data_IF_963149246042
#
_entry.id   IF_963149246042
#
_cell.length_a   1.000
_cell.length_b   1.000
_cell.length_c   1.000
_cell.angle_alpha   90.00
_cell.angle_beta   90.00
_cell.angle_gamma   90.00
#
_symmetry.space_group_name_H-M   'P 1'
#
loop_
_entity.id
_entity.type
_entity.pdbx_description
1 polymer ?
#
# COMPACT_ATOMS: atom_id res chain seq x y z
N UNK A 1 -16.52 -16.76 -7.59
CA UNK A 1 -15.54 -15.68 -7.73
C UNK A 1 -14.31 -15.75 -7.78
N UNK A 2 -13.41 -16.17 -7.53
CA UNK A 2 -12.27 -16.43 -7.72
C UNK A 2 -11.53 -17.09 -8.99
N UNK A 3 -12.45 -17.64 -9.15
CA UNK A 3 -12.13 -18.44 -10.88
C UNK A 3 -12.46 -17.49 -11.94
N UNK A 4 -13.36 -16.39 -11.72
CA UNK A 4 -13.36 -15.12 -12.91
C UNK A 4 -12.32 -14.38 -13.19
N UNK A 5 -11.53 -14.34 -11.85
CA UNK A 5 -10.76 -13.21 -11.54
C UNK A 5 -8.83 -13.79 -12.13
N UNK A 6 -9.15 -15.36 -12.17
CA UNK A 6 -8.04 -16.27 -12.70
C UNK A 6 -8.16 -15.98 -14.16
N UNK A 7 -8.67 -15.61 -14.82
CA UNK A 7 -8.51 -15.20 -16.30
C UNK A 7 -8.22 -13.77 -16.62
N UNK A 8 -6.82 -13.58 -18.01
CA UNK A 8 -6.81 -12.27 -17.98
C UNK A 8 -7.91 -11.47 -19.27
N UNK A 9 -9.32 -11.20 -18.31
CA UNK A 9 -10.48 -10.59 -19.36
C UNK A 9 -10.17 -9.03 -18.91
N UNK A 10 -10.32 -8.26 -20.10
CA UNK A 10 -11.00 -6.62 -19.49
C UNK A 10 -12.31 -6.62 -19.26
N UNK A 11 -13.17 -7.32 -19.36
CA UNK A 11 -14.41 -7.42 -18.56
C UNK A 11 -14.29 -7.71 -16.55
N UNK A 12 -12.87 -8.07 -16.53
CA UNK A 12 -12.65 -8.32 -15.13
C UNK A 12 -12.54 -6.62 -14.04
N UNK A 13 -11.69 -6.09 -15.06
CA UNK A 13 -12.12 -4.63 -14.29
C UNK A 13 -12.82 -4.11 -13.62
N UNK A 14 -14.11 -4.02 -14.96
CA UNK A 14 -15.15 -4.00 -14.26
C UNK A 14 -15.83 -4.93 -13.16
N UNK A 15 -15.44 -5.95 -13.06
CA UNK A 15 -16.06 -6.95 -12.21
C UNK A 15 -15.25 -6.70 -10.94
N UNK A 16 -13.83 -6.13 -10.76
CA UNK A 16 -13.15 -5.62 -9.95
C UNK A 16 -13.76 -4.89 -9.27
N UNK A 17 -14.77 -3.85 -10.00
CA UNK A 17 -15.54 -2.72 -9.12
C UNK A 17 -17.00 -3.17 -8.65
N UNK A 18 -17.54 -3.65 -9.72
CA UNK A 18 -18.54 -4.49 -8.72
C UNK A 18 -18.43 -5.14 -7.72
N UNK A 19 -17.68 -6.02 -7.59
CA UNK A 19 -17.08 -6.26 -6.51
C UNK A 19 -16.05 -5.60 -5.10
N UNK A 20 -15.56 -4.50 -5.63
CA UNK A 20 -15.04 -3.66 -4.27
C UNK A 20 -16.36 -3.02 -4.19
N UNK A 21 -17.42 -2.27 -4.51
CA UNK A 21 -18.43 -1.81 -4.42
C UNK A 21 -19.51 -2.06 -3.21
N UNK A 22 -19.53 -3.74 -3.34
CA UNK A 22 -20.22 -4.86 -3.24
C UNK A 22 -19.93 -4.60 -1.45
N UNK A 23 -18.46 -5.49 -1.43
CA UNK A 23 -17.52 -5.70 -0.16
C UNK A 23 -17.28 -4.04 0.67
N UNK A 24 -17.47 -3.18 -0.18
CA UNK A 24 -17.20 -1.78 0.91
C UNK A 24 -18.69 -1.16 0.85
N UNK A 25 -19.69 -1.77 0.02
CA UNK A 25 -20.92 -1.16 0.33
C UNK A 25 -21.67 -0.05 2.07
N UNK A 26 -21.05 -0.71 2.86
CA UNK A 26 -21.42 -0.17 4.22
C UNK A 26 -20.86 1.17 4.52
N UNK A 27 -20.14 1.24 4.28
CA UNK A 27 -19.31 2.31 4.29
C UNK A 27 -19.47 3.24 3.47
N UNK A 28 -20.43 3.48 2.47
CA UNK A 28 -21.40 4.08 1.86
C UNK A 28 -22.28 4.86 2.46
N UNK A 29 -23.09 3.76 3.40
CA UNK A 29 -24.37 4.00 3.99
C UNK A 29 -23.56 4.51 5.20
N UNK A 30 -22.49 4.30 5.76
CA UNK A 30 -21.95 5.25 6.80
C UNK A 30 -20.89 5.57 6.38
N UNK A 31 -20.93 6.82 6.24
CA UNK A 31 -19.40 7.63 5.51
C UNK A 31 -19.12 8.54 6.68
N UNK A 32 -17.62 7.84 6.85
CA UNK A 32 -16.80 8.46 8.26
C UNK A 32 -16.16 10.11 7.36
N UNK A 33 -15.68 10.34 8.44
CA UNK A 33 -15.55 11.71 8.22
C UNK A 33 -13.95 11.87 8.53
N UNK A 34 -12.95 11.92 7.79
CA UNK A 34 -11.31 11.79 8.00
C UNK A 34 -10.91 12.86 9.38
N UNK A 35 -10.51 12.82 10.21
CA UNK A 35 -9.70 12.80 11.30
C UNK A 35 -8.42 13.46 11.47
N UNK A 36 -8.03 14.91 11.50
CA UNK A 36 -6.45 14.90 11.56
C UNK A 36 -5.80 13.88 12.35
N UNK A 37 -4.56 13.27 12.22
CA UNK A 37 -3.92 12.56 13.45
C UNK A 37 -2.44 13.33 13.92
N UNK A 38 -2.36 12.88 15.15
CA UNK A 38 -0.79 13.47 14.95
C UNK A 38 0.48 13.06 14.39
N UNK A 39 0.39 12.12 13.42
CA UNK A 39 1.35 11.16 12.93
C UNK A 39 1.27 11.69 11.38
N UNK A 40 0.72 12.76 11.01
CA UNK A 40 -0.08 13.35 9.73
C UNK A 40 0.86 14.20 9.49
N UNK A 41 1.04 14.20 8.43
CA UNK A 41 2.60 15.82 8.15
C UNK A 41 1.90 16.88 7.03
N UNK A 42 2.54 18.06 7.59
CA UNK A 42 2.12 19.03 7.37
C UNK A 42 1.09 19.34 5.94
N UNK A 43 1.58 18.64 4.58
CA UNK A 43 0.80 18.87 3.85
C UNK A 43 -0.68 18.26 3.38
N UNK A 44 -0.70 17.19 4.22
CA UNK A 44 -1.85 15.84 4.10
C UNK A 44 -2.84 17.15 5.04
N UNK A 45 -2.04 17.59 6.37
CA UNK A 45 -2.69 18.10 6.85
C UNK A 45 -3.49 19.89 6.56
N UNK A 46 -2.86 20.09 5.45
CA UNK A 46 -3.34 21.61 4.87
C UNK A 46 -4.20 21.16 4.10
N UNK A 47 -3.78 20.09 3.32
CA UNK A 47 -5.16 19.57 1.98
C UNK A 47 -6.32 19.24 3.13
N UNK A 48 -6.03 18.43 3.85
CA UNK A 48 -7.60 18.40 4.59
C UNK A 48 -8.53 19.54 5.77
N UNK A 49 -7.58 20.07 6.31
CA UNK A 49 -8.56 21.56 6.98
C UNK A 49 -8.96 22.48 5.43
N UNK A 50 -8.07 22.31 4.26
CA UNK A 50 -8.74 23.30 3.07
C UNK A 50 -10.12 22.51 2.72
N UNK A 51 -10.26 21.59 2.46
CA UNK A 51 -11.37 20.55 1.85
C UNK A 51 -12.50 20.89 3.05
N UNK A 52 -12.20 20.41 4.58
CA UNK A 52 -12.88 19.95 5.34
C UNK A 52 -14.22 21.11 5.82
N UNK A 53 -14.41 22.05 5.34
CA UNK A 53 -15.29 23.43 5.24
C UNK A 53 -16.62 23.17 4.37
N UNK A 54 -15.78 22.25 2.94
CA UNK A 54 -17.35 22.04 2.15
C UNK A 54 -17.26 20.76 2.06
N UNK A 55 -16.62 19.39 2.31
CA UNK A 55 -16.82 18.37 2.58
C UNK A 55 -17.68 17.93 3.76
N UNK A 56 -17.57 17.91 4.51
CA UNK A 56 -18.08 17.67 5.81
C UNK A 56 -19.54 17.79 5.73
N UNK A 57 -20.05 18.72 5.15
CA UNK A 57 -21.67 18.64 4.74
C UNK A 57 -21.93 17.76 3.83
N UNK A 58 -21.29 17.13 3.02
CA UNK A 58 -21.09 15.64 2.22
C UNK A 58 -20.54 14.83 2.38
N UNK A 59 -20.47 14.00 3.67
CA UNK A 59 -19.54 12.78 3.92
C UNK A 59 -19.33 11.46 3.45
N UNK A 60 -20.34 11.60 1.72
CA UNK A 60 -20.27 10.44 1.24
C UNK A 60 -19.04 11.13 0.13
N UNK A 61 -18.48 12.08 0.28
CA UNK A 61 -17.72 12.48 -0.87
C UNK A 61 -16.16 11.46 -0.48
N UNK A 62 -15.97 11.64 0.60
CA UNK A 62 -14.69 11.32 1.40
C UNK A 62 -14.79 9.50 1.08
N UNK A 63 -16.12 9.00 0.99
CA UNK A 63 -16.23 7.16 0.77
C UNK A 63 -15.59 6.92 -0.57
N UNK A 64 -16.26 8.22 -1.61
CA UNK A 64 -16.09 8.17 -2.90
C UNK A 64 -14.79 8.02 -2.93
N UNK A 65 -13.90 8.96 -2.67
CA UNK A 65 -12.50 9.70 -3.42
C UNK A 65 -12.18 8.51 -2.26
N UNK A 66 -12.32 7.70 -1.51
CA UNK A 66 -11.84 6.46 -0.70
C UNK A 66 -11.70 5.62 -1.50
N UNK A 67 -12.59 4.89 -2.07
CA UNK A 67 -12.88 4.31 -3.09
C UNK A 67 -12.36 4.20 -4.34
N UNK A 68 -12.09 5.50 -4.47
CA UNK A 68 -11.50 5.55 -5.70
C UNK A 68 -10.10 6.05 -5.77
N UNK A 69 -9.61 5.86 -4.67
CA UNK A 69 -8.07 5.60 -3.99
C UNK A 69 -7.77 4.04 -4.36
N UNK A 70 -8.47 3.35 -3.56
CA UNK A 70 -8.35 2.34 -3.48
C UNK A 70 -8.63 0.85 -4.36
N UNK A 71 -9.68 1.62 -5.19
CA UNK A 71 -9.87 0.93 -6.92
C UNK A 71 -8.41 1.39 -7.90
N UNK A 72 -8.35 2.51 -7.82
CA UNK A 72 -7.15 2.82 -9.00
C UNK A 72 -5.92 1.71 -8.20
N UNK A 73 -5.57 1.53 -7.01
CA UNK A 73 -4.66 1.07 -6.45
C UNK A 73 -4.46 -0.48 -6.35
N UNK A 74 -5.27 -0.97 -6.39
CA UNK A 74 -5.88 -2.23 -6.73
C UNK A 74 -5.27 -2.75 -8.39
N UNK A 75 -5.80 -1.67 -9.06
CA UNK A 75 -5.78 -2.24 -11.04
C UNK A 75 -4.37 -1.64 -11.28
N UNK A 76 -3.99 -0.63 -10.53
CA UNK A 76 -2.46 -0.35 -10.86
C UNK A 76 -1.74 -1.11 -10.47
N UNK A 77 -1.77 -1.95 -9.59
CA UNK A 77 -0.85 -2.62 -8.93
C UNK A 77 -1.18 -4.30 -9.56
N UNK A 78 -2.32 -4.69 -9.79
CA UNK A 78 -2.48 -5.83 -10.21
C UNK A 78 -1.88 -5.99 -12.02
N UNK A 79 -2.07 -4.61 -12.57
CA UNK A 79 -1.42 -4.59 -14.12
C UNK A 79 -0.17 -4.32 -13.66
N UNK A 80 0.84 -4.00 -12.66
CA UNK A 80 2.15 -3.78 -12.66
C UNK A 80 3.21 -5.64 -12.38
N UNK A 81 1.87 -6.18 -11.47
CA UNK A 81 2.18 -7.28 -11.49
C UNK A 81 2.18 -8.22 -12.69
N UNK A 82 1.14 -7.99 -13.21
CA UNK A 82 0.84 -8.70 -14.67
C UNK A 82 1.96 -8.41 -15.46
N UNK A 83 2.44 -6.95 -15.61
CA UNK A 83 3.79 -6.37 -16.37
C UNK A 83 5.13 -6.96 -15.99
N UNK A 84 5.03 -7.44 -14.95
CA UNK A 84 6.58 -8.19 -14.29
C UNK A 84 6.60 -9.59 -14.42
N UNK A 85 5.64 -10.07 -15.00
CA UNK A 85 5.23 -11.73 -14.75
C UNK A 85 4.97 -12.36 -13.55
N UNK A 86 4.81 -11.49 -12.71
CA UNK A 86 5.50 -12.47 -11.29
C UNK A 86 4.20 -13.52 -11.21
N UNK A 87 3.54 -14.01 -11.96
CA UNK A 87 2.46 -15.76 -11.76
C UNK A 87 3.25 -15.86 -13.35
N UNK A 88 2.37 -16.79 -13.32
CA UNK A 88 2.78 -17.93 -14.37
C UNK A 88 1.82 -17.44 -15.80
N UNK A 89 0.72 -16.82 -15.44
CA UNK A 89 -0.14 -15.98 -16.23
C UNK A 89 -0.89 -15.31 -15.76
N UNK A 90 -0.40 -13.95 -16.42
CA UNK A 90 -1.97 -12.78 -15.98
C UNK A 90 -3.13 -12.97 -15.79
N UNK A 91 -3.64 -12.27 -14.90
CA UNK A 91 -4.34 -12.89 -14.04
C UNK A 91 -4.97 -11.14 -13.17
N UNK A 92 -6.20 -10.89 -12.55
CA UNK A 92 -6.98 -10.19 -11.56
C UNK A 92 -7.15 -10.70 -10.11
N UNK A 93 -6.44 -11.59 -9.46
CA UNK A 93 -6.04 -12.04 -8.36
C UNK A 93 -5.45 -10.92 -7.55
N UNK A 94 -4.36 -10.37 -7.91
CA UNK A 94 -3.79 -9.60 -7.18
C UNK A 94 -4.58 -8.34 -6.55
N UNK A 95 -5.69 -7.52 -7.72
CA UNK A 95 -6.83 -6.54 -7.32
C UNK A 95 -7.80 -6.94 -6.27
N UNK A 96 -8.17 -8.00 -6.74
CA UNK A 96 -9.23 -9.18 -5.82
C UNK A 96 -8.92 -8.67 -4.44
N UNK A 97 -7.52 -9.71 -4.33
CA UNK A 97 -7.02 -9.63 -3.02
C UNK A 97 -6.63 -8.02 -2.30
N UNK A 98 -6.35 -7.18 -2.99
CA UNK A 98 -6.07 -5.88 -2.48
C UNK A 98 -7.48 -5.48 -1.89
N UNK A 99 -8.53 -4.75 -2.62
CA UNK A 99 -9.69 -5.19 -2.37
C UNK A 99 -10.80 -5.70 -1.46
N UNK A 100 -10.23 -7.03 -1.15
CA UNK A 100 -10.53 -7.52 -0.08
C UNK A 100 -9.88 -7.61 1.11
N UNK A 101 -8.78 -7.27 1.09
CA UNK A 101 -8.10 -7.65 2.24
C UNK A 101 -8.15 -5.76 2.90
N UNK A 102 -8.52 -4.84 1.99
CA UNK A 102 -8.52 -3.53 2.53
C UNK A 102 -9.96 -3.06 2.95
N UNK A 103 -10.68 -4.13 2.75
CA UNK A 103 -12.24 -3.85 3.83
C UNK A 103 -11.93 -4.64 4.94
N UNK A 104 -10.91 -5.36 5.22
CA UNK A 104 -11.28 -6.27 6.37
C UNK A 104 -11.14 -5.37 7.76
N UNK A 105 -11.08 -4.25 7.88
CA UNK A 105 -10.70 -2.90 8.45
C UNK A 105 -11.30 -1.64 8.27
N UNK A 106 -12.26 -1.17 9.29
CA UNK A 106 -12.60 0.00 8.66
C UNK A 106 -12.13 1.48 8.97
N UNK A 107 -10.75 1.46 9.21
CA UNK A 107 -9.97 2.39 9.24
C UNK A 107 -8.99 1.90 8.06
N UNK A 108 -9.54 1.03 7.41
CA UNK A 108 -8.72 1.23 5.76
C UNK A 108 -9.47 1.94 4.98
N UNK A 109 -11.12 2.18 5.29
CA UNK A 109 -11.85 2.74 4.41
C UNK A 109 -12.11 4.16 4.76
N UNK A 110 -11.29 4.83 5.58
CA UNK A 110 -11.62 6.32 5.71
C UNK A 110 -10.38 6.88 5.13
N UNK A 111 -10.86 8.14 4.49
CA UNK A 111 -9.79 8.81 3.66
C UNK A 111 -8.02 9.34 4.94
N UNK A 112 -6.87 8.49 4.16
CA UNK A 112 -6.17 8.83 5.18
C UNK A 112 -4.36 9.35 4.91
N UNK A 113 -3.40 9.99 5.36
CA UNK A 113 -2.55 10.12 5.09
C UNK A 113 -1.67 8.84 4.45
N UNK A 114 -1.55 7.80 5.18
CA UNK A 114 -1.02 6.44 4.61
C UNK A 114 -2.04 5.97 3.41
N UNK A 115 -3.17 6.15 2.99
CA UNK A 115 -3.96 5.33 2.03
C UNK A 115 -3.48 6.09 0.72
N UNK A 116 -3.56 7.67 0.79
CA UNK A 116 -2.67 8.53 -0.25
C UNK A 116 -1.56 8.07 -0.89
N UNK A 117 -0.25 8.23 0.43
CA UNK A 117 0.91 7.46 0.03
C UNK A 117 1.04 6.62 -0.70
N UNK A 118 -0.24 5.40 -0.17
CA UNK A 118 0.31 4.39 -0.72
C UNK A 118 0.17 4.09 -2.28
N UNK A 119 -0.63 5.41 -2.98
CA UNK A 119 -0.84 5.44 -3.92
C UNK A 119 0.70 5.28 -4.99
N UNK A 120 1.37 6.25 -4.18
CA UNK A 120 2.64 6.75 -4.13
C UNK A 120 3.56 5.63 -4.53
N UNK A 121 3.70 4.97 -3.14
CA UNK A 121 4.73 3.80 -3.07
C UNK A 121 4.09 2.60 -3.85
N UNK A 122 2.88 2.08 -4.40
CA UNK A 122 3.14 1.58 -5.70
C UNK A 122 3.72 1.59 -6.72
N UNK A 123 4.11 2.63 -6.88
CA UNK A 123 4.98 3.19 -8.40
C UNK A 123 6.15 2.86 -7.82
N UNK A 124 6.65 3.73 -6.87
CA UNK A 124 7.81 3.60 -6.18
C UNK A 124 8.39 1.86 -6.48
N UNK A 125 7.80 1.10 -6.01
CA UNK A 125 7.26 -0.34 -6.15
C UNK A 125 8.16 -0.35 -7.80
N UNK A 126 7.14 0.12 -8.94
CA UNK A 126 7.25 -0.52 -10.09
C UNK A 126 8.21 0.15 -10.55
N UNK A 127 8.66 1.13 -10.38
CA UNK A 127 10.05 1.65 -10.64
C UNK A 127 11.43 1.08 -9.88
N UNK A 128 11.52 0.36 -8.74
CA UNK A 128 11.99 -0.26 -8.32
C UNK A 128 12.40 -1.76 -9.02
N UNK A 129 11.35 -2.22 -9.72
CA UNK A 129 11.47 -3.61 -9.82
C UNK A 129 11.88 -3.35 -11.61
N UNK A 130 11.98 -2.22 -12.22
CA UNK A 130 12.53 -1.82 -13.58
C UNK A 130 13.89 -1.68 -13.01
N UNK A 131 14.90 -1.42 -11.85
CA UNK A 131 15.95 -1.26 -12.01
C UNK A 131 17.05 -2.08 -12.58
N UNK A 132 16.39 -3.49 -12.74
CA UNK A 132 17.30 -4.42 -13.07
C UNK A 132 17.77 -4.36 -14.52
N UNK A 133 16.78 -3.86 -15.10
CA UNK A 133 17.36 -3.83 -16.99
C UNK A 133 17.08 -2.56 -17.38
N UNK A 134 17.37 -1.36 -16.30
CA UNK A 134 17.07 -0.27 -16.81
C UNK A 134 18.05 0.67 -17.06
N UNK A 135 18.36 0.92 -18.24
CA UNK A 135 19.58 2.05 -19.14
C UNK A 135 19.72 3.21 -17.99
N UNK A 136 18.88 3.96 -17.89
CA UNK A 136 18.48 5.07 -17.07
C UNK A 136 18.68 5.18 -15.75
N UNK A 137 19.23 4.08 -15.23
CA UNK A 137 19.36 3.77 -13.61
C UNK A 137 19.27 5.03 -12.54
N UNK A 138 20.49 5.99 -12.77
CA UNK A 138 20.41 6.72 -11.90
C UNK A 138 19.35 8.15 -11.97
N UNK A 139 18.61 7.76 -13.30
CA UNK A 139 17.29 9.62 -13.30
C UNK A 139 16.27 8.30 -12.63
N UNK A 140 16.16 7.02 -12.71
CA UNK A 140 15.25 6.17 -11.93
C UNK A 140 14.73 6.65 -10.68
N UNK A 141 16.37 6.15 -10.25
CA UNK A 141 16.94 6.52 -8.94
C UNK A 141 16.45 7.49 -7.84
N UNK A 142 16.77 8.86 -8.94
CA UNK A 142 16.55 10.43 -8.43
C UNK A 142 14.86 10.39 -8.50
N UNK A 143 14.23 10.24 -9.22
CA UNK A 143 13.17 10.25 -9.57
C UNK A 143 12.18 9.17 -8.39
N UNK A 144 12.71 8.11 -8.07
CA UNK A 144 12.33 7.11 -6.84
C UNK A 144 12.54 8.10 -5.50
N UNK A 145 13.57 8.38 -5.62
CA UNK A 145 14.02 9.58 -4.27
C UNK A 145 12.91 10.51 -3.99
N UNK A 146 12.84 11.11 -4.72
CA UNK A 146 11.84 12.40 -5.44
C UNK A 146 10.58 12.30 -4.66
N UNK A 147 9.79 11.17 -4.61
CA UNK A 147 8.75 10.74 -4.34
C UNK A 147 9.03 10.30 -3.48
N UNK A 148 9.49 9.59 -2.52
CA UNK A 148 9.69 9.47 -1.55
C UNK A 148 10.00 10.20 -0.45
N UNK A 149 10.64 11.76 -1.07
CA UNK A 149 10.68 12.64 0.15
C UNK A 149 9.39 13.21 -0.45
N UNK A 150 8.60 13.28 -1.16
CA UNK A 150 7.74 14.04 -1.29
C UNK A 150 6.35 13.12 -0.18
N UNK A 151 6.50 11.90 -0.20
CA UNK A 151 5.30 11.14 0.34
C UNK A 151 5.95 11.08 2.17
N UNK A 152 7.02 11.83 2.48
CA UNK A 152 7.23 12.39 3.59
C UNK A 152 5.94 13.90 4.55
N UNK A 153 6.14 14.85 3.38
CA UNK A 153 5.49 15.68 3.68
C UNK A 153 3.45 15.08 3.69
N UNK A 154 2.97 14.01 3.73
CA UNK A 154 1.90 13.60 3.67
C UNK A 154 2.20 12.31 5.37
N UNK A 155 3.30 12.08 5.16
CA UNK A 155 3.17 11.35 6.23
C UNK A 155 4.50 10.96 6.56
N UNK A 156 4.93 11.05 7.50
CA UNK A 156 6.47 11.64 7.93
C UNK A 156 7.40 10.31 8.29
N UNK A 157 6.48 9.05 8.60
CA UNK A 157 7.09 7.59 8.87
C UNK A 157 7.54 6.80 7.52
N UNK A 158 7.14 7.28 6.32
CA UNK A 158 7.05 6.94 5.28
C UNK A 158 8.48 7.36 4.73
N UNK A 159 9.34 8.00 5.25
CA UNK A 159 10.81 7.99 5.66
C UNK A 159 11.69 6.77 5.22
N UNK A 160 10.80 5.66 6.42
CA UNK A 160 11.29 4.74 6.40
C UNK A 160 11.93 3.83 5.02
N UNK A 161 11.07 4.32 4.09
CA UNK A 161 10.75 3.42 2.61
C UNK A 161 12.23 4.05 2.10
N UNK A 162 12.78 4.88 2.39
CA UNK A 162 14.08 5.37 1.96
C UNK A 162 15.29 4.08 1.97
N UNK A 163 15.15 3.29 3.13
CA UNK A 163 15.72 2.68 3.57
C UNK A 163 15.28 1.20 2.07
N UNK A 164 13.93 1.43 2.22
CA UNK A 164 13.32 0.33 0.45
C UNK A 164 14.71 0.30 -0.53
N UNK A 165 15.06 2.23 -0.80
CA UNK A 165 15.71 2.31 -1.85
C UNK A 165 17.22 1.31 -1.94
N UNK A 166 17.95 1.68 -0.75
CA UNK A 166 19.09 1.39 -0.33
C UNK A 166 19.18 -0.41 -0.26
N UNK A 167 18.28 -1.08 -0.03
CA UNK A 167 18.17 -2.42 -0.20
C UNK A 167 17.56 -3.22 -1.29
N UNK A 168 16.92 -2.05 -2.38
CA UNK A 168 16.81 -2.60 -3.60
C UNK A 168 17.47 -2.20 -4.73
N UNK A 169 18.48 -1.46 -4.28
CA UNK A 169 19.82 -1.73 -5.54
C UNK A 169 20.68 -2.72 -5.18
N UNK A 170 20.68 -3.11 -3.65
CA UNK A 170 21.39 -4.61 -3.30
C UNK A 170 20.75 -5.82 -3.93
N UNK A 171 19.70 -5.62 -4.03
CA UNK A 171 18.78 -7.28 -4.75
C UNK A 171 18.89 -6.88 -6.37
N UNK A 172 18.36 -5.66 -6.74
CA UNK A 172 18.75 -5.53 -7.92
C UNK A 172 20.06 -5.84 -9.12
N UNK A 173 21.04 -5.15 -8.28
CA UNK A 173 22.46 -5.15 -9.41
C UNK A 173 23.54 -4.70 -8.49
N UNK A 174 24.63 -5.20 -9.13
CA UNK A 174 26.35 -4.29 -8.12
C UNK A 174 26.25 -3.32 -7.95
N UNK A 175 26.30 -2.82 -6.24
CA UNK A 175 26.15 -1.75 -5.70
C UNK A 175 27.41 -0.40 -6.99
N UNK A 176 26.43 0.60 -6.91
CA UNK A 176 27.52 1.79 -7.49
C UNK A 176 27.28 2.95 -6.26
N UNK A 177 28.80 3.39 -5.57
CA UNK A 177 28.44 4.73 -5.17
C UNK A 177 27.74 5.74 -5.65
N UNK A 178 27.56 5.93 -6.87
CA UNK A 178 27.39 7.39 -7.30
C UNK A 178 25.70 6.99 -7.04
N UNK A 179 25.01 5.53 -7.48
CA UNK A 179 23.80 5.63 -7.47
C UNK A 179 22.74 5.90 -6.06
N UNK A 180 23.65 5.13 -4.83
CA UNK A 180 23.40 5.39 -3.66
C UNK A 180 23.34 7.18 -3.35
N UNK A 181 24.12 7.89 -3.77
CA UNK A 181 24.39 9.35 -3.41
C UNK A 181 23.29 9.95 -3.96
N UNK A 182 23.15 9.44 -5.77
CA UNK A 182 21.51 10.29 -6.09
C UNK A 182 20.62 10.00 -5.74
N UNK A 183 20.27 8.42 -5.18
CA UNK A 183 19.03 8.45 -4.58
C UNK A 183 19.01 9.25 -3.57
N UNK A 184 20.07 9.68 -2.44
CA UNK A 184 19.97 10.27 -1.18
C UNK A 184 19.62 11.85 -1.50
N UNK A 185 20.14 12.09 -2.89
CA UNK A 185 19.66 13.24 -3.37
C UNK A 185 18.13 14.00 -4.08
N UNK A 186 18.31 12.60 -4.12
CA UNK A 186 16.77 12.28 -4.49
C UNK A 186 15.48 12.60 -3.39
N UNK A 187 15.76 12.00 -2.34
CA UNK A 187 15.34 12.27 -1.20
C UNK A 187 15.18 13.64 -0.50
N UNK A 188 16.58 14.26 -0.72
CA UNK A 188 16.95 15.64 -0.26
C UNK A 188 16.20 16.58 -0.69
N UNK A 189 15.94 16.78 -2.47
CA UNK A 189 15.46 17.54 -3.46
C UNK A 189 13.98 18.26 -2.72
N UNK A 190 13.02 17.11 -2.27
CA UNK A 190 11.87 18.10 -2.04
C UNK A 190 12.32 18.94 -0.32
N UNK A 191 12.80 18.15 0.22
CA UNK A 191 13.22 19.06 1.85
C UNK A 191 14.05 20.17 1.68
N UNK A 192 15.24 20.28 0.95
CA UNK A 192 15.94 21.87 0.18
C UNK A 192 14.79 22.26 -0.41
N UNK A 193 13.96 22.19 -1.44
CA UNK A 193 13.28 22.91 -1.90
C UNK A 193 11.70 23.11 -1.15
N UNK A 194 11.63 23.17 -0.20
CA UNK A 194 11.08 23.01 1.19
C UNK A 194 11.32 24.44 1.95
N UNK A 195 12.93 23.81 2.16
CA UNK A 195 13.23 24.71 3.68
C UNK A 195 13.66 26.09 2.46
N UNK A 196 14.22 26.42 1.09
CA UNK A 196 14.49 27.43 0.38
C UNK A 196 13.23 28.00 0.68
N UNK A 197 12.28 27.68 0.36
CA UNK A 197 10.67 28.55 0.39
C UNK A 197 10.31 28.53 1.50
N UNK A 198 10.51 28.42 2.67
CA UNK A 198 10.23 28.77 4.03
C UNK A 198 11.19 29.98 4.46
N UNK A 199 12.63 29.56 3.96
CA UNK A 199 13.57 30.42 4.12
C UNK A 199 13.15 32.21 3.35
N UNK A 200 13.00 32.20 2.10
CA UNK A 200 12.60 32.96 1.32
C UNK A 200 10.70 33.70 1.72
N UNK A 201 10.28 33.22 2.30
CA UNK A 201 8.82 33.53 2.96
C UNK A 201 9.45 34.02 4.69
N UNK A 202 10.00 34.21 5.09
CA UNK A 202 10.66 34.11 6.43
C UNK A 202 9.48 33.03 7.51
N UNK A 203 9.21 32.34 7.21
CA UNK A 203 8.53 31.09 7.60
C UNK A 203 9.31 29.93 8.26
N UNK A 204 10.28 30.60 8.32
CA UNK A 204 11.70 29.02 8.75
C UNK A 204 11.62 28.56 9.64
N UNK A 205 11.68 29.62 10.77
CA UNK A 205 11.32 29.51 11.96
C UNK A 205 9.64 29.10 13.04
N UNK A 206 9.10 29.05 12.27
CA UNK A 206 7.74 29.19 12.25
C UNK A 206 7.11 27.90 11.99
N UNK A 207 8.06 27.46 10.79
CA UNK A 207 7.38 25.50 10.75
C UNK A 207 7.96 24.47 11.85
N UNK A 208 6.92 23.59 11.97
CA UNK A 208 7.16 22.90 13.09
C UNK A 208 7.38 21.44 11.70
N UNK A 209 7.75 21.02 12.04
CA UNK A 209 7.81 18.89 11.56
C UNK A 209 6.73 18.59 12.06
N UNK A 210 5.74 17.99 11.78
CA UNK A 210 5.22 17.19 12.63
C UNK A 210 4.91 16.07 11.95
N UNK A 211 4.80 15.01 13.02
CA UNK A 211 4.83 13.52 12.94
C UNK A 211 6.50 12.71 13.25
N UNK A 212 6.92 12.95 14.26
CA UNK A 212 8.41 12.60 14.61
C UNK A 212 7.96 12.20 16.23
N UNK A 213 7.39 11.17 16.62
CA UNK A 213 7.01 10.64 18.54
C UNK A 213 7.35 9.05 18.54
N UNK A 214 8.08 8.92 19.12
CA UNK A 214 8.52 6.74 19.40
C UNK A 214 7.49 6.50 20.39
N UNK A 215 6.14 5.74 19.94
CA UNK A 215 5.47 5.27 21.28
C UNK A 215 5.14 3.35 20.28
N UNK A 216 4.56 2.46 21.70
CA UNK A 216 4.53 1.53 21.02
C UNK A 216 2.72 1.69 20.64
N UNK A 217 3.07 0.33 19.52
CA UNK A 217 0.95 0.60 19.13
C UNK A 217 0.54 -1.06 19.66
N UNK A 218 -0.03 0.02 20.75
CA UNK A 218 -1.36 -1.30 21.26
C UNK A 218 -1.97 -1.51 20.52
N UNK A 219 -2.66 -2.75 19.92
CA UNK A 219 -3.34 -3.56 18.94
C UNK A 219 -4.97 -3.31 20.15
N UNK A 220 -5.94 -2.71 19.54
CA UNK A 220 -7.37 -2.49 20.40
C UNK A 220 -8.01 -4.06 20.73
N UNK A 221 -8.31 -4.23 21.85
CA UNK A 221 -8.38 -5.17 22.81
C UNK A 221 -9.85 -6.22 21.99
N UNK A 222 -10.08 -6.04 20.53
CA UNK A 222 -11.36 -6.70 20.24
C UNK A 222 -10.70 -8.01 19.26
N UNK A 223 -11.26 -9.00 19.83
CA UNK A 223 -10.70 -10.47 19.49
C UNK A 223 -11.16 -10.40 17.91
N UNK A 224 -12.09 -10.03 17.03
CA UNK A 224 -12.38 -9.90 15.97
C UNK A 224 -11.37 -9.25 15.00
N UNK A 225 -10.76 -7.90 15.48
CA UNK A 225 -9.81 -7.70 14.98
C UNK A 225 -8.33 -8.50 14.99
N UNK A 226 -8.33 -9.41 15.78
CA UNK A 226 -6.57 -10.39 15.65
C UNK A 226 -7.46 -11.13 14.97
N UNK A 227 -8.60 -12.25 14.85
CA UNK A 227 -8.71 -12.89 13.93
C UNK A 227 -8.40 -12.65 12.83
N UNK A 228 -9.14 -11.05 12.36
CA UNK A 228 -8.76 -10.69 10.48
C UNK A 228 -7.46 -10.38 10.41
N UNK A 229 -6.26 -10.25 11.38
CA UNK A 229 -5.26 -10.34 11.43
C UNK A 229 -4.23 -11.81 10.86
N UNK A 230 -4.97 -12.80 12.05
CA UNK A 230 -4.46 -14.21 11.80
C UNK A 230 -4.66 -14.36 10.18
N UNK A 231 -6.24 -14.06 9.59
CA UNK A 231 -6.71 -14.86 8.65
C UNK A 231 -6.02 -14.29 7.53
N UNK A 232 -5.51 -12.83 7.84
CA UNK A 232 -4.70 -12.30 6.24
C UNK A 232 -3.16 -13.09 6.80
N UNK A 233 -3.08 -13.00 7.61
CA UNK A 233 -0.87 -13.84 7.95
C UNK A 233 -1.24 -14.63 7.39
N UNK A 234 -1.90 -15.90 7.26
CA UNK A 234 -1.73 -17.26 7.36
C UNK A 234 -2.33 -17.20 5.72
N UNK A 235 -3.13 -16.67 5.24
CA UNK A 235 -3.07 -16.52 3.93
C UNK A 235 -1.83 -16.37 3.11
N UNK A 236 -1.66 -14.83 3.46
CA UNK A 236 0.05 -14.41 2.95
C UNK A 236 1.16 -15.27 3.13
N UNK A 237 1.57 -16.55 4.52
CA UNK A 237 2.31 -17.08 4.75
C UNK A 237 2.04 -18.11 3.41
N UNK A 238 0.93 -18.53 3.62
CA UNK A 238 0.64 -19.95 2.65
C UNK A 238 0.99 -20.05 0.92
N UNK A 239 0.59 -18.03 0.65
CA UNK A 239 0.49 -17.67 -0.76
C UNK A 239 2.54 -17.31 -0.68
N UNK A 240 2.99 -17.14 0.16
CA UNK A 240 4.60 -16.77 0.51
C UNK A 240 5.06 -18.31 -0.03
N UNK A 241 5.17 -19.54 0.53
CA UNK A 241 5.59 -20.44 0.30
C UNK A 241 5.44 -21.04 -1.17
N UNK A 242 4.04 -20.92 -1.44
CA UNK A 242 3.63 -21.26 -2.96
C UNK A 242 4.75 -20.34 -4.05
N UNK A 243 4.84 -19.11 -3.91
CA UNK A 243 6.04 -18.11 -4.72
C UNK A 243 7.32 -19.11 -4.43
N UNK A 244 7.86 -18.83 -3.23
CA UNK A 244 9.08 -20.18 -2.98
C UNK A 244 9.22 -21.26 -4.08
N UNK A 245 8.12 -22.21 -3.70
CA UNK A 245 7.92 -23.46 -4.41
C UNK A 245 8.24 -23.30 -5.88
N UNK A 246 7.83 -22.25 -6.18
CA UNK A 246 7.98 -22.22 -7.82
C UNK A 246 8.92 -21.17 -8.30
N UNK A 247 9.80 -20.66 -7.39
CA UNK A 247 10.60 -19.54 -7.21
C UNK A 247 12.01 -20.04 -8.68
N UNK A 248 12.36 -21.66 -8.21
CA UNK A 248 12.98 -22.28 -9.42
C UNK A 248 12.32 -22.16 -11.11
N UNK A 249 11.24 -22.02 -11.06
CA UNK A 249 10.73 -22.01 -12.07
C UNK A 249 10.91 -20.14 -13.24
N UNK A 250 10.96 -19.31 -11.95
CA UNK A 250 10.83 -17.91 -12.25
C UNK A 250 12.58 -17.84 -12.94
N UNK A 251 12.54 -16.84 -13.73
CA UNK A 251 13.55 -16.04 -14.65
C UNK A 251 14.14 -15.12 -13.54
N UNK A 252 15.71 -14.69 -13.04
CA UNK A 252 16.04 -13.91 -12.63
C UNK A 252 15.47 -12.48 -12.11
N UNK A 253 15.09 -11.89 -13.05
CA UNK A 253 14.14 -10.81 -12.99
C UNK A 253 12.66 -10.99 -11.83
N UNK A 254 12.40 -11.82 -12.17
CA UNK A 254 10.94 -12.40 -11.27
C UNK A 254 11.48 -12.34 -10.21
N UNK A 255 11.99 -13.17 -9.64
CA UNK A 255 12.76 -13.53 -8.19
C UNK A 255 13.25 -12.35 -7.66
N UNK A 256 13.92 -11.19 -8.16
CA UNK A 256 14.36 -10.39 -7.30
C UNK A 256 13.06 -9.22 -7.29
N UNK A 257 12.17 -9.42 -8.25
CA UNK A 257 10.99 -8.34 -8.03
C UNK A 257 9.86 -8.89 -6.96
N UNK A 258 10.28 -10.37 -6.26
CA UNK A 258 9.27 -10.81 -5.61
C UNK A 258 10.20 -10.52 -4.32
N UNK A 259 11.88 -10.34 -4.12
CA UNK A 259 12.29 -9.76 -3.36
C UNK A 259 12.03 -8.19 -3.04
N UNK A 260 11.71 -7.92 -3.69
CA UNK A 260 11.36 -6.14 -3.44
C UNK A 260 9.89 -6.26 -2.80
N UNK A 261 9.15 -7.17 -3.07
CA UNK A 261 7.98 -7.46 -2.33
C UNK A 261 7.89 -7.40 -1.17
N UNK A 262 9.37 -8.65 -1.13
CA UNK A 262 9.38 -9.04 0.77
C UNK A 262 10.15 -7.37 1.57
N UNK A 263 11.38 -7.29 0.63
CA UNK A 263 11.37 -5.89 1.55
C UNK A 263 10.49 -4.73 1.27
N UNK A 264 9.51 -4.84 1.01
CA UNK A 264 8.24 -3.88 1.10
C UNK A 264 7.49 -3.91 2.62
N UNK A 265 7.31 -5.14 2.23
CA UNK A 265 6.36 -6.07 3.28
C UNK A 265 7.08 -5.67 5.01
N UNK A 266 8.72 -5.79 4.55
CA UNK A 266 9.05 -5.90 6.18
C UNK A 266 9.24 -4.60 6.36
N UNK A 267 9.61 -3.39 5.71
CA UNK A 267 9.69 -1.65 5.57
C UNK A 267 8.03 -1.61 6.17
N UNK A 268 7.26 -1.78 5.73
CA UNK A 268 5.76 -1.40 5.62
C UNK A 268 5.47 -2.21 7.34
N UNK A 269 6.03 -3.20 7.63
CA UNK A 269 5.35 -3.71 8.77
C UNK A 269 6.00 -2.62 10.10
N UNK A 270 7.02 -1.88 10.00
CA UNK A 270 8.02 -1.39 10.69
C UNK A 270 7.82 0.18 11.17
N UNK A 271 6.78 0.84 9.81
CA UNK A 271 7.01 1.96 9.94
C UNK A 271 5.24 2.00 11.14
N UNK A 272 4.68 1.24 11.26
CA UNK A 272 3.99 1.60 12.41
C UNK A 272 4.46 2.04 13.70
N UNK A 273 5.47 1.46 14.36
CA UNK A 273 6.40 1.38 14.81
C UNK A 273 6.95 2.79 15.15
N UNK A 274 6.90 3.29 14.25
CA UNK A 274 7.83 4.67 14.28
C UNK A 274 7.09 6.03 14.43
N UNK A 275 5.31 5.80 14.41
CA UNK A 275 4.80 6.76 14.98
C UNK A 275 3.43 6.07 15.13
N UNK A 276 3.06 6.17 16.65
CA UNK A 276 2.04 4.95 17.66
C UNK A 276 1.34 6.26 17.50
N UNK A 277 0.13 6.59 16.70
CA UNK A 277 -0.97 6.47 17.52
C UNK A 277 -1.95 4.71 17.28
N UNK A 278 -3.14 4.81 18.06
CA UNK A 278 -3.78 3.50 18.56
C UNK A 278 -4.27 2.99 17.83
N UNK A 279 -4.20 3.67 15.96
CA UNK A 279 -4.70 3.24 15.01
C UNK A 279 -4.14 2.50 13.63
N UNK A 280 -5.40 1.38 13.50
CA UNK A 280 -5.11 0.22 12.60
C UNK A 280 -4.48 1.21 10.94
N UNK A 281 -5.09 2.20 10.82
CA UNK A 281 -4.72 3.03 9.95
C UNK A 281 -3.70 3.26 9.09
N UNK A 282 -2.45 2.75 9.73
CA UNK A 282 -0.95 3.25 9.42
C UNK A 282 -0.55 1.56 8.17
N UNK A 283 -1.31 0.37 8.88
CA UNK A 283 -1.00 -1.21 8.57
C UNK A 283 -1.33 -1.62 6.87
N UNK A 284 -2.44 -0.02 6.46
CA UNK A 284 -3.01 -0.12 5.42
C UNK A 284 -1.11 0.05 4.03
N UNK A 285 -0.23 0.19 4.73
CA UNK A 285 0.61 0.08 3.93
C UNK A 285 1.39 -1.27 3.14
N UNK A 286 1.28 -2.28 4.28
CA UNK A 286 1.24 -3.41 4.51
C UNK A 286 0.39 -4.15 3.34
N UNK A 287 -0.83 -3.83 2.79
CA UNK A 287 -1.63 -4.62 2.41
C UNK A 287 -1.14 -4.62 1.08
N UNK A 288 -0.61 -3.26 0.51
CA UNK A 288 0.25 -4.14 -1.01
C UNK A 288 0.96 -5.12 -0.82
N UNK A 289 1.83 -5.25 -0.83
CA UNK A 289 3.15 -6.80 -0.49
C UNK A 289 1.56 -7.88 0.19
N UNK A 290 0.95 -7.55 0.90
CA UNK A 290 0.37 -9.12 1.10
C UNK A 290 -0.71 -9.42 0.46
N UNK A 291 -1.19 -8.63 -0.36
CA UNK A 291 -1.95 -8.81 -1.71
C UNK A 291 -1.49 -9.70 -2.73
N UNK A 292 -0.09 -9.55 -2.54
CA UNK A 292 0.49 -9.81 -4.13
C UNK A 292 0.55 -11.61 -3.30
N UNK A 293 0.74 -12.01 -2.07
CA UNK A 293 0.90 -12.96 -1.75
C UNK A 293 -0.39 -13.56 -1.82
N UNK A 294 -1.22 -13.03 -0.92
CA UNK A 294 -2.67 -13.75 -0.90
C UNK A 294 -3.20 -13.92 -2.62
N UNK A 295 -2.99 -12.96 -3.40
CA UNK A 295 -2.97 -13.68 -4.70
C UNK A 295 -2.86 -15.08 -5.35
N UNK A 296 -1.36 -15.22 -4.89
CA UNK A 296 -0.40 -16.39 -5.29
C UNK A 296 -1.37 -17.33 -4.34
N UNK A 297 -1.83 -17.52 -3.01
CA UNK A 297 -2.67 -18.45 -2.54
C UNK A 297 -3.79 -18.66 -3.07
N UNK A 298 -4.76 -17.99 -3.90
CA UNK A 298 -5.83 -17.87 -4.45
C UNK A 298 -5.32 -18.69 -6.03
N UNK A 299 -4.43 -18.64 -6.68
CA UNK A 299 -4.14 -18.64 -7.78
C UNK A 299 -3.31 -20.55 -8.36
N UNK A 300 -1.87 -20.26 -7.33
CA UNK A 300 -1.20 -21.96 -7.16
C UNK A 300 -2.23 -22.92 -6.72
N UNK A 301 -2.96 -22.99 -5.64
CA UNK A 301 -3.54 -24.31 -5.65
C UNK A 301 -4.03 -25.47 -6.48
N UNK A 302 -4.14 -26.48 -6.26
CA UNK A 302 -4.47 -27.71 -7.16
C UNK A 302 -5.90 -27.47 -7.21
N UNK A 303 -6.37 -27.71 -6.30
CA UNK A 303 -7.96 -28.29 -5.37
C UNK A 303 -8.65 -26.80 -5.52
N UNK A 304 -9.55 -26.99 -6.17
CA UNK A 304 -10.18 -25.81 -6.99
C UNK A 304 -11.04 -25.26 -5.41
N UNK A 305 -11.48 -25.98 -4.43
CA UNK A 305 -12.44 -25.74 -3.23
C UNK A 305 -11.61 -24.38 -2.45
N UNK A 306 -9.93 -25.40 -2.11
CA UNK A 306 -9.51 -24.65 -1.21
C UNK A 306 -8.78 -23.43 -1.18
N UNK A 307 -9.15 -22.11 -2.46
CA UNK A 307 -9.20 -21.29 -2.57
C UNK A 307 -10.48 -20.44 -2.59
N UNK A 308 -11.44 -21.43 -2.86
CA UNK A 308 -12.62 -20.67 -3.19
C UNK A 308 -13.89 -20.90 -1.54
N UNK A 309 -13.37 -21.54 -0.30
CA UNK A 309 -13.64 -21.90 0.59
C UNK A 309 -13.30 -20.40 1.60
N UNK A 310 -11.93 -20.42 1.28
CA UNK A 310 -11.11 -19.20 2.02
C UNK A 310 -11.36 -18.08 1.08
N UNK A 311 -11.67 -17.91 -0.05
CA UNK A 311 -12.34 -16.43 0.01
C UNK A 311 -13.48 -16.01 0.22
N UNK A 312 -15.04 -17.19 0.80
CA UNK A 312 -15.42 -16.66 1.01
C UNK A 312 -15.82 -16.45 2.22
N UNK A 313 -14.73 -17.67 3.20
CA UNK A 313 -14.23 -17.12 4.63
C UNK A 313 -14.30 -15.90 4.69
N UNK A 314 -13.45 -15.21 4.01
CA UNK A 314 -12.57 -13.69 4.15
C UNK A 314 -13.82 -12.81 3.92
N UNK A 315 -14.96 -12.97 2.69
CA UNK A 315 -15.76 -11.91 2.75
C UNK A 315 -16.83 -12.29 3.45
N UNK A 316 -16.96 -13.32 4.17
CA UNK A 316 -18.19 -13.56 5.71
C UNK A 316 -17.27 -12.62 7.25
N UNK A 317 -16.04 -12.78 6.90
CA UNK A 317 -15.59 -12.28 7.46
C UNK A 317 -15.38 -10.77 7.54
N UNK A 318 -15.25 -9.75 6.67
CA UNK A 318 -15.35 -8.65 6.32
C UNK A 318 -16.86 -8.37 6.16
N UNK A 319 -18.11 -8.44 5.60
CA UNK A 319 -19.51 -8.66 6.20
C UNK A 319 -19.74 -8.89 7.67
N UNK A 320 -19.04 -9.43 8.51
CA UNK A 320 -19.32 -9.54 10.00
C UNK A 320 -19.04 -8.28 10.72
N UNK A 321 -17.61 -7.47 10.35
CA UNK A 321 -16.89 -6.70 10.67
C UNK A 321 -17.52 -5.59 10.06
N UNK A 322 -18.15 -5.33 9.13
CA UNK A 322 -18.82 -4.31 8.37
C UNK A 322 -20.32 -4.47 9.41
N UNK A 323 -20.82 -5.35 10.22
CA UNK A 323 -22.47 -5.14 10.78
C UNK A 323 -22.16 -4.77 12.35
N UNK A 324 -20.61 -5.04 12.63
CA UNK A 324 -20.58 -5.30 14.48
C UNK A 324 -19.97 -3.82 14.49
N UNK A 325 -19.42 -3.08 13.35
CA UNK A 325 -19.20 -1.45 14.01
C UNK A 325 -20.03 -0.69 13.91
N UNK A 326 -21.92 -1.19 13.63
CA UNK A 326 -22.71 -0.54 13.96
C UNK A 326 -23.18 -0.17 15.64
#
# INVERSE_FOLDING_TARGET
>A
MTGTFRANNPFNTFMLLVYGLLLKLQWFISPQIPVVQKSDAFLYNKILLTIKPVFDSFPEVYSIITYLLLYTQAISFNRLLNNRRLMQKPNYLPGMSYLLITSFFAEWNVLSAPLVINTLLIWVWAKMSSLYNNPHAKSTLYNIGIVIGITTFFYFPSLAFSLMIIFALLITRPPKIAEWIIAILGIATPWYLLFAWLFLTNKLYSFQVSGFHIDYPLFAKNNAQYIGIVLILITAVVGGLFVQLNARKQIVQVRKSWGLIVLYLIVALFVPFINSSHHFQYWILATVPLSAFIACFFYYPTKRWIPLSIHWVMVAFVIYMAIIKK
#
